data_IF_558866274558
#
_entry.id   IF_558866274558
#
_cell.length_a   1.000
_cell.length_b   1.000
_cell.length_c   1.000
_cell.angle_alpha   90.00
_cell.angle_beta   90.00
_cell.angle_gamma   90.00
#
_symmetry.space_group_name_H-M   'P 1'
#
loop_
_entity.id
_entity.type
_entity.pdbx_description
1 polymer ?
#
# COMPACT_ATOMS: atom_id res chain seq x y z
N UNK A 1 -32.43 8.32 38.98
CA UNK A 1 -31.24 7.08 38.03
C UNK A 1 -30.28 7.70 39.41
N UNK A 2 -29.76 6.40 40.32
CA UNK A 2 -29.22 6.65 41.26
C UNK A 2 -27.86 6.12 41.15
N UNK A 3 -26.62 6.61 41.59
CA UNK A 3 -25.35 6.67 41.31
C UNK A 3 -24.76 5.84 42.94
N UNK A 4 -25.81 6.12 43.67
CA UNK A 4 -25.07 5.46 45.51
C UNK A 4 -25.15 4.07 45.06
N UNK A 5 -23.51 3.96 45.85
CA UNK A 5 -23.49 1.92 45.68
C UNK A 5 -24.53 1.02 46.42
N UNK A 6 -24.71 0.22 45.90
CA UNK A 6 -26.02 -0.78 46.35
C UNK A 6 -25.50 -0.93 47.69
N UNK A 7 -24.85 -1.60 48.13
CA UNK A 7 -23.92 -1.47 49.75
C UNK A 7 -24.43 -0.46 50.67
N UNK A 8 -24.44 0.75 50.38
CA UNK A 8 -25.20 1.95 51.11
C UNK A 8 -26.86 2.17 51.26
N UNK A 9 -27.35 1.63 50.00
CA UNK A 9 -28.55 1.47 50.08
C UNK A 9 -29.41 0.10 50.99
N UNK A 10 -28.96 -0.61 50.19
CA UNK A 10 -29.28 -2.45 50.73
C UNK A 10 -28.46 -2.40 52.04
N UNK A 11 -27.58 -2.36 52.53
CA UNK A 11 -27.02 -1.95 54.07
C UNK A 11 -25.97 -3.53 54.37
N UNK A 12 -25.66 -4.13 53.23
CA UNK A 12 -24.88 -4.92 52.76
C UNK A 12 -24.24 -5.36 51.74
N UNK A 13 -23.26 -6.15 51.65
CA UNK A 13 -22.42 -6.95 50.63
C UNK A 13 -21.55 -5.74 50.03
N UNK A 14 -20.79 -6.41 49.04
CA UNK A 14 -19.54 -5.71 48.31
C UNK A 14 -20.10 -5.64 47.01
N UNK A 15 -20.31 -4.49 46.33
CA UNK A 15 -20.47 -4.49 44.67
C UNK A 15 -19.11 -3.48 44.06
N UNK A 16 -19.20 -4.27 42.77
CA UNK A 16 -18.49 -3.37 41.65
C UNK A 16 -19.24 -3.44 40.40
N UNK A 17 -19.14 -1.54 40.14
CA UNK A 17 -19.61 -1.15 39.38
C UNK A 17 -19.73 -2.26 37.92
N UNK A 18 -20.27 -2.17 37.08
CA UNK A 18 -20.20 -2.24 35.07
C UNK A 18 -20.31 -1.40 34.49
N UNK A 19 -19.20 -0.82 33.85
CA UNK A 19 -18.72 0.53 33.11
C UNK A 19 -18.86 0.41 31.75
N UNK A 20 -19.37 1.06 30.91
CA UNK A 20 -18.83 1.18 29.37
C UNK A 20 -18.54 -0.55 28.94
N UNK A 21 -20.04 -1.04 29.51
CA UNK A 21 -20.00 -2.57 28.55
C UNK A 21 -21.49 -3.21 28.35
N UNK A 22 -21.45 -3.75 27.49
CA UNK A 22 -22.72 -4.38 26.98
C UNK A 22 -22.88 -5.84 28.09
N UNK A 23 -24.21 -6.42 28.59
CA UNK A 23 -24.00 -7.70 28.76
C UNK A 23 -24.15 -8.89 27.80
N UNK A 24 -23.37 -9.48 27.86
CA UNK A 24 -23.61 -10.71 27.31
C UNK A 24 -23.71 -11.82 27.98
N UNK A 25 -24.85 -12.93 27.44
CA UNK A 25 -25.66 -14.55 27.97
C UNK A 25 -24.51 -15.29 27.56
N UNK A 26 -23.43 -16.06 28.70
CA UNK A 26 -22.43 -16.81 28.20
C UNK A 26 -22.30 -17.64 29.59
N UNK A 27 -21.94 -18.78 29.38
CA UNK A 27 -21.31 -20.20 30.61
C UNK A 27 -20.17 -19.68 31.20
N UNK A 28 -19.45 -18.44 30.89
CA UNK A 28 -18.58 -17.70 31.34
C UNK A 28 -18.81 -16.30 31.60
N UNK A 29 -18.52 -16.09 32.98
CA UNK A 29 -18.37 -15.27 34.36
C UNK A 29 -17.60 -14.09 34.20
N UNK A 30 -17.48 -12.64 33.83
CA UNK A 30 -16.59 -12.22 34.20
C UNK A 30 -15.65 -11.74 33.25
N UNK A 31 -15.58 -12.35 31.99
CA UNK A 31 -14.76 -12.32 30.73
C UNK A 31 -15.13 -11.14 30.30
N UNK A 32 -14.48 -10.15 29.33
CA UNK A 32 -14.54 -8.85 28.89
C UNK A 32 -13.20 -9.21 27.60
N UNK A 33 -14.30 -9.00 26.86
CA UNK A 33 -13.55 -8.29 25.30
C UNK A 33 -14.80 -6.77 24.46
N UNK A 34 -14.18 -7.25 22.90
CA UNK A 34 -15.23 -6.27 22.36
C UNK A 34 -14.28 -4.97 22.08
N UNK A 35 -14.74 -4.22 21.10
CA UNK A 35 -14.27 -2.67 20.78
C UNK A 35 -14.93 -1.68 20.34
N UNK A 36 -14.67 -0.53 20.95
CA UNK A 36 -15.87 0.49 20.35
C UNK A 36 -15.35 0.89 19.14
N UNK A 37 -14.23 0.71 18.81
CA UNK A 37 -13.49 1.22 17.03
C UNK A 37 -13.72 -0.14 16.29
N UNK A 38 -13.59 -0.06 15.50
CA UNK A 38 -13.29 -1.12 14.21
C UNK A 38 -11.94 -0.68 13.74
N UNK A 39 -11.16 -1.84 13.99
CA UNK A 39 -10.08 -2.05 13.53
C UNK A 39 -9.19 -2.61 12.39
N UNK A 40 -8.24 -2.56 11.83
CA UNK A 40 -8.04 -3.19 10.75
C UNK A 40 -8.01 -4.70 10.83
N UNK A 41 -7.81 -5.65 11.70
CA UNK A 41 -8.54 -6.74 11.78
C UNK A 41 -9.64 -7.53 12.03
N UNK A 42 -10.35 -6.25 12.29
CA UNK A 42 -12.02 -6.63 11.82
C UNK A 42 -12.44 -6.06 10.61
N UNK A 43 -11.12 -5.98 9.70
CA UNK A 43 -11.38 -5.75 8.05
C UNK A 43 -11.32 -7.14 7.57
N UNK A 44 -12.15 -7.60 6.43
CA UNK A 44 -12.03 -8.64 5.38
C UNK A 44 -11.07 -9.01 4.99
N UNK A 45 -10.49 -9.71 4.10
CA UNK A 45 -9.11 -9.74 3.07
C UNK A 45 -9.71 -9.07 1.93
N UNK A 46 -9.34 -7.57 1.64
CA UNK A 46 -9.58 -6.78 0.18
C UNK A 46 -8.21 -6.58 -0.71
N UNK A 47 -8.58 -6.05 -1.71
CA UNK A 47 -7.85 -5.68 -3.03
C UNK A 47 -8.01 -4.44 -3.19
N UNK A 48 -6.75 -3.41 -3.59
CA UNK A 48 -7.25 -2.36 -4.79
C UNK A 48 -6.14 -2.72 -6.18
N UNK A 49 -7.27 -2.49 -6.99
CA UNK A 49 -7.00 -2.36 -8.38
C UNK A 49 -6.00 -0.83 -8.58
N UNK A 50 -5.11 -0.71 -8.95
CA UNK A 50 -3.70 -0.06 -9.83
C UNK A 50 -3.93 0.31 -11.11
N UNK A 51 -4.06 1.06 -11.67
CA UNK A 51 -3.67 1.21 -13.01
C UNK A 51 -2.72 2.38 -13.48
N UNK A 52 -1.20 2.27 -13.80
CA UNK A 52 -0.30 3.64 -13.57
C UNK A 52 0.13 3.55 -15.31
N UNK A 53 0.22 5.08 -15.89
CA UNK A 53 0.63 5.06 -17.44
C UNK A 53 1.83 6.12 -16.64
N UNK A 54 3.14 6.22 -17.26
CA UNK A 54 3.70 7.11 -17.78
C UNK A 54 3.25 8.14 -19.02
N UNK A 55 4.03 9.69 -18.90
CA UNK A 55 3.56 10.32 -20.01
C UNK A 55 4.69 10.62 -21.25
N UNK A 56 5.78 9.79 -20.51
CA UNK A 56 7.14 10.27 -21.81
C UNK A 56 7.94 9.43 -21.82
N UNK A 57 8.10 8.68 -22.61
CA UNK A 57 9.23 7.87 -23.16
C UNK A 57 11.03 8.82 -23.08
N UNK A 58 11.45 8.07 -22.04
CA UNK A 58 12.94 9.23 -21.86
C UNK A 58 13.90 8.91 -23.18
N UNK A 59 13.63 10.32 -24.02
CA UNK A 59 14.89 10.44 -24.82
C UNK A 59 16.18 10.08 -24.91
N UNK A 60 16.68 9.36 -25.63
CA UNK A 60 18.18 8.70 -25.76
C UNK A 60 18.20 8.66 -26.97
N UNK A 61 19.43 8.74 -27.08
CA UNK A 61 20.36 8.61 -28.62
C UNK A 61 21.54 7.62 -28.81
N UNK A 62 22.16 6.75 -29.31
CA UNK A 62 22.94 6.19 -29.29
C UNK A 62 24.12 6.55 -30.86
N UNK A 63 25.40 7.12 -30.19
CA UNK A 63 26.32 7.23 -31.47
C UNK A 63 27.06 6.42 -31.82
N UNK A 64 27.11 6.47 -33.16
CA UNK A 64 27.74 5.02 -33.90
C UNK A 64 28.67 5.58 -34.98
N UNK A 65 30.07 4.98 -35.66
CA UNK A 65 30.33 5.10 -36.74
C UNK A 65 30.38 4.18 -37.43
N UNK A 66 30.22 4.73 -38.60
CA UNK A 66 29.76 3.81 -39.94
C UNK A 66 30.94 3.95 -41.15
N UNK A 67 31.14 2.74 -41.58
CA UNK A 67 32.40 3.16 -42.68
C UNK A 67 31.95 2.23 -43.92
N UNK A 68 32.17 2.37 -44.77
CA UNK A 68 32.17 1.83 -46.47
C UNK A 68 33.32 1.40 -46.77
N UNK A 69 33.01 -0.14 -47.52
CA UNK A 69 33.86 -0.65 -48.07
C UNK A 69 34.05 -0.71 -48.96
N UNK A 70 34.71 -0.49 -49.86
CA UNK A 70 35.18 -0.71 -51.57
C UNK A 70 36.11 -2.01 -51.96
N UNK A 71 35.62 -2.88 -52.71
CA UNK A 71 36.60 -3.48 -54.00
C UNK A 71 37.18 -2.92 -54.61
N UNK A 72 38.74 -3.00 -54.90
CA UNK A 72 39.54 -2.30 -55.43
C UNK A 72 39.07 -2.07 -57.16
N UNK A 73 39.07 -0.80 -57.61
CA UNK A 73 38.81 -0.73 -58.56
C UNK A 73 40.23 -0.46 -59.78
N UNK A 74 40.47 -0.83 -60.87
CA UNK A 74 42.06 -0.74 -61.30
C UNK A 74 42.71 0.65 -61.33
N UNK A 75 43.66 0.86 -60.40
CA UNK A 75 44.46 1.60 -60.43
C UNK A 75 45.44 1.83 -59.24
N UNK A 76 45.15 1.02 -58.35
CA UNK A 76 46.05 1.14 -56.90
C UNK A 76 47.02 -0.23 -56.68
N UNK A 77 48.05 0.16 -56.19
CA UNK A 77 48.90 -0.90 -56.17
C UNK A 77 48.53 -1.60 -54.47
N UNK A 78 47.53 -2.31 -54.23
CA UNK A 78 46.99 -3.13 -53.11
C UNK A 78 46.50 -4.28 -53.82
N UNK A 79 46.74 -5.52 -52.46
CA UNK A 79 46.64 -6.84 -52.86
C UNK A 79 44.74 -6.60 -53.04
N UNK A 80 44.43 -7.41 -54.36
CA UNK A 80 42.93 -7.68 -55.02
C UNK A 80 41.85 -7.89 -53.60
N UNK A 81 41.95 -8.42 -52.47
CA UNK A 81 40.87 -8.96 -51.65
C UNK A 81 41.35 -7.80 -50.01
N UNK A 82 41.96 -6.88 -50.05
CA UNK A 82 41.85 -5.57 -49.33
C UNK A 82 40.43 -4.49 -49.11
N UNK A 83 39.77 -4.86 -48.33
CA UNK A 83 38.78 -3.89 -48.29
C UNK A 83 39.47 -2.70 -47.28
N UNK A 84 39.03 -1.33 -47.35
CA UNK A 84 39.89 -0.53 -47.06
C UNK A 84 38.90 0.37 -46.56
N UNK A 85 38.41 1.09 -45.13
CA UNK A 85 37.47 1.78 -44.82
C UNK A 85 38.01 3.39 -45.11
N UNK A 86 36.71 3.66 -46.22
CA UNK A 86 37.07 5.06 -46.73
C UNK A 86 35.73 5.77 -46.50
N UNK A 87 35.53 6.80 -46.35
CA UNK A 87 34.52 8.13 -45.87
C UNK A 87 33.53 7.70 -44.06
N UNK A 88 34.65 7.46 -43.16
CA UNK A 88 34.15 7.14 -41.89
C UNK A 88 33.43 8.46 -41.14
N UNK A 89 31.81 7.83 -41.13
CA UNK A 89 31.73 9.16 -40.62
C UNK A 89 30.57 8.76 -39.12
N UNK A 90 30.66 9.84 -37.97
CA UNK A 90 29.68 9.63 -37.29
C UNK A 90 28.73 9.94 -37.13
N UNK A 91 27.42 9.23 -36.62
CA UNK A 91 26.23 9.38 -37.11
C UNK A 91 24.91 8.86 -35.87
N UNK A 92 24.22 9.25 -35.37
CA UNK A 92 23.05 9.47 -34.62
C UNK A 92 21.83 8.29 -34.59
N UNK A 93 21.49 7.59 -34.00
CA UNK A 93 19.94 6.78 -34.01
C UNK A 93 19.45 7.55 -33.61
N UNK A 94 18.32 8.09 -34.27
CA UNK A 94 17.12 9.18 -33.69
C UNK A 94 15.63 8.02 -33.21
N UNK A 95 15.67 7.61 -32.34
CA UNK A 95 14.54 6.83 -31.92
C UNK A 95 14.22 6.77 -30.77
N UNK A 96 12.71 5.89 -30.10
CA UNK A 96 13.32 5.71 -28.84
C UNK A 96 13.54 4.08 -28.67
N UNK A 97 14.50 4.00 -28.37
CA UNK A 97 14.85 2.62 -27.65
C UNK A 97 14.12 1.93 -26.44
N UNK A 98 14.72 0.56 -26.10
CA UNK A 98 13.94 0.01 -24.89
C UNK A 98 14.48 0.56 -23.91
N UNK A 99 13.30 1.19 -22.95
CA UNK A 99 14.01 1.69 -21.68
C UNK A 99 12.25 1.14 -20.83
N UNK A 100 12.59 1.42 -19.38
CA UNK A 100 11.90 1.05 -18.24
C UNK A 100 11.83 2.11 -17.13
N UNK A 101 10.37 2.55 -17.18
CA UNK A 101 9.50 3.22 -15.90
C UNK A 101 9.53 2.64 -14.53
N UNK A 102 10.19 3.66 -13.48
CA UNK A 102 9.92 3.19 -12.42
C UNK A 102 9.21 4.00 -11.57
N UNK A 103 7.59 3.58 -11.71
CA UNK A 103 6.32 3.95 -10.67
C UNK A 103 6.67 3.65 -9.25
N UNK A 104 6.87 4.82 -8.18
CA UNK A 104 6.59 4.33 -7.15
C UNK A 104 5.94 5.40 -6.08
N UNK A 105 5.18 5.22 -5.33
CA UNK A 105 4.17 6.22 -4.44
C UNK A 105 3.66 5.34 -3.16
N UNK A 106 3.01 6.41 -2.23
CA UNK A 106 1.70 6.10 -1.28
C UNK A 106 0.27 6.63 -1.85
N UNK A 107 -0.50 5.32 -1.84
CA UNK A 107 -2.21 5.52 -2.31
C UNK A 107 -2.43 6.67 -0.79
N UNK A 108 -3.00 7.36 -0.98
CA UNK A 108 -3.63 8.13 0.16
C UNK A 108 -4.35 6.76 1.33
N UNK A 109 -3.87 7.47 2.54
CA UNK A 109 -4.69 6.56 3.93
C UNK A 109 -6.33 6.86 2.96
N UNK A 110 -7.09 5.36 2.79
CA UNK A 110 -8.37 5.44 3.02
C UNK A 110 -8.34 4.43 3.82
N UNK A 111 -10.41 4.97 4.26
CA UNK A 111 -10.73 4.38 5.59
C UNK A 111 -10.27 5.16 7.02
N UNK A 112 -11.46 5.77 7.71
CA UNK A 112 -11.55 6.28 9.08
C UNK A 112 -12.02 4.83 9.95
N UNK A 113 -11.59 5.32 11.24
CA UNK A 113 -12.17 4.02 11.90
C UNK A 113 -13.75 4.68 12.46
N UNK A 114 -14.73 4.20 12.57
CA UNK A 114 -16.02 4.42 13.44
C UNK A 114 -16.27 4.29 14.71
N UNK A 115 -16.75 4.83 15.63
CA UNK A 115 -17.38 4.32 16.74
C UNK A 115 -18.62 3.49 16.20
N UNK A 116 -18.78 2.36 16.38
CA UNK A 116 -19.64 1.68 16.18
C UNK A 116 -20.75 0.91 16.71
N UNK A 117 -21.27 1.62 17.86
CA UNK A 117 -21.74 1.22 18.82
C UNK A 117 -23.59 1.73 18.41
N UNK A 118 -24.55 0.59 18.46
CA UNK A 118 -25.98 0.56 18.09
C UNK A 118 -26.48 1.66 19.20
N UNK A 119 -27.59 2.60 19.34
CA UNK A 119 -28.26 3.15 19.64
C UNK A 119 -28.85 2.68 21.16
N UNK A 120 -27.92 3.20 22.29
CA UNK A 120 -28.37 2.32 24.09
C UNK A 120 -28.71 3.89 24.74
N UNK A 121 -29.08 3.08 26.07
CA UNK A 121 -29.60 4.02 26.99
C UNK A 121 -27.99 3.57 28.28
N UNK A 122 -27.74 4.72 29.00
CA UNK A 122 -26.51 4.08 30.15
C UNK A 122 -27.84 4.13 31.54
N UNK A 123 -27.35 3.11 32.25
CA UNK A 123 -27.73 2.99 33.50
C UNK A 123 -26.74 2.70 34.39
N UNK A 124 -26.42 2.94 35.94
CA UNK A 124 -26.07 2.28 36.69
C UNK A 124 -25.70 0.99 36.73
N UNK A 125 -25.08 -0.23 36.80
CA UNK A 125 -25.17 -1.64 36.96
C UNK A 125 -23.91 -1.88 37.96
N UNK A 126 -24.42 -3.01 38.84
CA UNK A 126 -23.44 -3.80 39.23
C UNK A 126 -23.48 -5.32 39.59
N UNK A 127 -22.63 -5.22 39.86
CA UNK A 127 -22.44 -6.68 40.43
C UNK A 127 -21.88 -7.21 41.81
N UNK A 128 -22.24 -8.06 42.63
CA UNK A 128 -22.00 -8.61 43.66
C UNK A 128 -21.05 -9.19 43.94
N UNK A 129 -20.05 -9.32 44.71
CA UNK A 129 -18.86 -10.23 44.53
C UNK A 129 -18.29 -10.55 45.77
N UNK A 130 -18.93 -10.17 47.09
CA UNK A 130 -19.10 -10.76 48.22
C UNK A 130 -20.35 -10.17 48.86
#
# INVERSE_FOLDING_TARGET
>A
MNSTRPEVVLGFGTWTQIVDRFLYCANSSKETGGSKTISGANLPAHSHYINLSTSEAGLHRHKYWGWSTMTKGKGYDVKDDVQFAINGSWDDTWREGDHTHRVSGYTQTTGQSKDYMPPYMTVYAWYRNA
#
